data_IF_713110407530
#
_entry.id   IF_713110407530
#
_cell.length_a   1.000
_cell.length_b   1.000
_cell.length_c   1.000
_cell.angle_alpha   90.00
_cell.angle_beta   90.00
_cell.angle_gamma   90.00
#
_symmetry.space_group_name_H-M   'P 1'
#
loop_
_entity.id
_entity.type
_entity.pdbx_description
1 polymer ?
#
# COMPACT_ATOMS: atom_id res chain seq x y z
N UNK A 1 -20.03 -7.90 6.45
CA UNK A 1 -19.03 -7.76 6.72
C UNK A 1 -18.27 -7.06 8.23
N UNK A 2 -19.56 -6.63 8.45
CA UNK A 2 -19.19 -5.54 9.90
C UNK A 2 -19.69 -6.07 11.45
N UNK A 3 -19.89 -7.45 11.14
CA UNK A 3 -20.45 -8.40 12.34
C UNK A 3 -19.32 -9.28 12.88
N UNK A 4 -18.05 -8.76 12.80
CA UNK A 4 -16.52 -9.50 12.92
C UNK A 4 -15.84 -9.13 13.93
N UNK A 5 -15.92 -7.81 14.11
CA UNK A 5 -15.40 -6.49 15.57
C UNK A 5 -15.93 -7.18 16.61
N UNK A 6 -15.16 -8.42 17.31
CA UNK A 6 -16.34 -8.52 18.94
C UNK A 6 -15.42 -7.63 20.10
N UNK A 7 -16.67 -7.29 20.36
CA UNK A 7 -16.50 -6.05 21.50
C UNK A 7 -15.73 -6.84 22.22
N UNK A 8 -14.54 -7.24 22.54
CA UNK A 8 -13.69 -7.41 23.89
C UNK A 8 -12.88 -6.68 24.42
N UNK A 9 -12.29 -4.98 24.29
CA UNK A 9 -12.18 -4.02 24.90
C UNK A 9 -12.68 -2.63 24.95
N UNK A 10 -13.00 -3.11 26.14
CA UNK A 10 -14.05 -1.79 26.89
C UNK A 10 -13.51 -1.81 28.36
N UNK A 11 -12.62 -1.49 28.81
CA UNK A 11 -12.68 -1.12 30.39
C UNK A 11 -10.72 -0.92 30.27
N UNK A 12 -10.18 0.34 30.18
CA UNK A 12 -8.85 0.76 30.43
C UNK A 12 -8.84 2.32 30.15
N UNK A 13 -9.49 3.38 31.03
CA UNK A 13 -9.99 4.89 30.17
C UNK A 13 -9.07 5.53 30.32
N UNK A 14 -8.17 5.32 31.10
CA UNK A 14 -7.42 7.02 30.64
C UNK A 14 -6.10 6.84 29.76
N UNK A 15 -5.40 5.70 29.57
CA UNK A 15 -4.23 5.03 29.33
C UNK A 15 -4.45 4.98 27.88
N UNK A 16 -5.30 4.52 27.48
CA UNK A 16 -5.53 4.35 25.70
C UNK A 16 -6.25 5.50 25.45
N UNK A 17 -6.73 6.42 26.03
CA UNK A 17 -6.58 8.03 25.15
C UNK A 17 -5.74 8.91 25.21
N UNK A 18 -4.60 8.44 26.09
CA UNK A 18 -3.31 9.29 25.63
C UNK A 18 -2.21 8.81 24.66
N UNK A 19 -2.73 7.05 24.47
CA UNK A 19 -1.92 6.72 23.20
C UNK A 19 -2.43 6.77 22.09
N UNK A 20 -3.87 7.10 22.01
CA UNK A 20 -4.61 7.18 20.95
C UNK A 20 -4.43 8.41 20.21
N UNK A 21 -4.58 9.57 21.02
CA UNK A 21 -4.18 11.06 20.66
C UNK A 21 -2.65 11.59 20.14
N UNK A 22 -1.44 10.57 20.50
CA UNK A 22 -0.21 10.45 20.12
C UNK A 22 -0.55 10.09 18.53
N UNK A 23 -0.89 8.49 18.22
CA UNK A 23 -0.94 8.34 16.88
C UNK A 23 -1.70 9.52 15.87
N UNK A 24 -3.17 9.60 16.78
CA UNK A 24 -3.56 10.20 15.70
C UNK A 24 -3.23 11.68 14.99
N UNK A 25 -2.39 12.28 15.91
CA UNK A 25 -1.35 13.74 15.48
C UNK A 25 -0.01 13.23 14.99
N UNK A 26 0.24 12.01 15.09
CA UNK A 26 1.65 11.52 13.80
C UNK A 26 0.63 11.25 12.77
N UNK A 27 -0.10 10.53 12.43
CA UNK A 27 -1.01 10.54 11.20
C UNK A 27 -1.53 11.59 10.56
N UNK A 28 -1.77 12.28 11.05
CA UNK A 28 -2.68 13.82 10.59
C UNK A 28 -0.76 14.92 10.42
N UNK A 29 0.19 14.58 11.12
CA UNK A 29 1.21 15.60 10.53
C UNK A 29 1.86 14.97 9.26
N UNK A 30 1.63 13.25 9.22
CA UNK A 30 2.22 12.70 8.35
C UNK A 30 1.26 13.15 6.64
N UNK A 31 0.36 12.95 6.98
CA UNK A 31 -0.99 13.49 5.79
C UNK A 31 -0.55 14.76 5.71
N UNK A 32 -0.80 15.69 6.34
CA UNK A 32 0.07 17.15 6.04
C UNK A 32 1.18 16.81 4.90
N UNK A 33 2.01 16.39 5.47
CA UNK A 33 3.66 16.42 4.81
C UNK A 33 3.02 15.37 3.22
N UNK A 34 2.63 14.95 3.31
CA UNK A 34 1.96 13.77 1.80
C UNK A 34 1.22 14.81 0.79
N UNK A 35 0.32 15.47 1.19
CA UNK A 35 -0.24 16.48 0.73
C UNK A 35 0.95 17.43 0.22
N UNK A 36 1.34 18.06 1.21
CA UNK A 36 2.29 19.23 0.87
C UNK A 36 2.98 18.56 -0.38
N UNK A 37 3.89 17.46 -0.26
CA UNK A 37 4.42 17.25 -1.49
C UNK A 37 3.63 16.35 -3.00
N UNK A 38 2.47 15.98 -2.36
CA UNK A 38 1.48 15.87 -4.07
C UNK A 38 1.23 17.12 -4.88
N UNK A 39 1.17 18.31 -3.99
CA UNK A 39 0.51 19.23 -4.01
C UNK A 39 1.50 20.35 -4.77
N UNK A 40 2.16 20.70 -3.73
CA UNK A 40 3.44 22.03 -3.93
C UNK A 40 4.66 20.89 -4.38
N UNK A 41 5.38 20.40 -4.08
CA UNK A 41 6.26 20.03 -4.63
C UNK A 41 6.23 19.10 -5.84
N UNK A 42 4.97 18.31 -5.97
CA UNK A 42 4.81 17.21 -7.03
C UNK A 42 6.31 15.94 -7.28
N UNK A 43 7.16 15.62 -6.36
CA UNK A 43 8.31 14.99 -6.91
C UNK A 43 7.38 13.36 -6.16
N UNK A 44 7.30 12.58 -7.62
CA UNK A 44 7.10 11.13 -7.03
C UNK A 44 7.82 10.60 -7.63
N UNK A 45 8.97 10.09 -6.01
CA UNK A 45 9.65 9.46 -6.32
C UNK A 45 9.41 8.61 -4.89
N UNK A 46 9.63 7.15 -5.28
CA UNK A 46 9.97 6.01 -4.10
C UNK A 46 10.90 6.39 -3.12
N UNK A 47 12.25 7.12 -3.06
CA UNK A 47 12.85 7.60 -2.59
C UNK A 47 12.53 9.02 -1.49
N UNK A 48 11.62 9.92 -2.46
CA UNK A 48 10.97 11.08 -1.25
C UNK A 48 10.14 10.34 -0.32
N UNK A 49 9.42 9.95 -0.86
CA UNK A 49 8.19 8.99 -0.37
C UNK A 49 8.54 8.07 0.77
N UNK A 50 9.59 7.63 0.99
CA UNK A 50 10.44 6.46 1.75
C UNK A 50 11.52 7.74 2.86
N UNK A 51 11.47 8.84 2.86
CA UNK A 51 12.64 9.48 2.74
C UNK A 51 11.62 10.51 4.19
N UNK A 52 10.29 10.53 3.30
CA UNK A 52 8.90 11.26 4.84
C UNK A 52 8.50 9.97 5.45
N UNK A 53 8.52 8.91 5.13
CA UNK A 53 7.62 7.44 5.88
C UNK A 53 9.03 7.33 6.84
N UNK A 54 9.75 7.10 6.56
CA UNK A 54 11.07 6.59 7.73
C UNK A 54 11.17 7.42 8.92
N UNK A 55 11.53 8.77 8.87
CA UNK A 55 11.46 9.63 10.15
C UNK A 55 10.29 9.12 11.03
N UNK A 56 9.15 8.97 10.68
CA UNK A 56 8.00 8.69 11.56
C UNK A 56 7.49 7.28 11.94
N UNK A 57 8.43 6.59 11.17
CA UNK A 57 8.36 5.04 11.37
C UNK A 57 9.48 5.26 12.82
N UNK A 58 10.60 5.80 12.79
CA UNK A 58 11.27 5.91 13.58
C UNK A 58 10.84 6.50 14.93
N UNK A 59 9.94 7.63 14.75
CA UNK A 59 9.44 8.11 15.76
C UNK A 59 8.33 7.40 16.59
N UNK A 60 7.74 6.56 15.61
CA UNK A 60 6.40 5.22 16.07
C UNK A 60 6.96 4.69 17.06
N UNK A 61 8.80 3.55 16.98
CA UNK A 61 9.52 3.13 17.72
C UNK A 61 10.01 4.01 18.63
N UNK A 62 10.71 5.01 18.35
CA UNK A 62 11.29 6.10 20.00
C UNK A 62 9.62 6.13 20.59
N UNK A 63 8.46 6.82 20.54
CA UNK A 63 7.47 7.23 21.40
C UNK A 63 6.67 6.12 22.21
N UNK A 64 6.30 5.01 21.02
CA UNK A 64 5.46 4.10 21.50
C UNK A 64 5.95 2.32 21.83
N UNK A 65 6.91 2.34 21.16
CA UNK A 65 8.14 1.26 21.02
C UNK A 65 7.97 -0.15 19.94
N UNK A 66 8.53 -0.82 19.91
CA UNK A 66 8.35 -1.90 18.84
C UNK A 66 7.56 -2.69 19.05
N UNK A 67 6.44 -3.30 18.69
CA UNK A 67 5.74 -4.56 18.79
C UNK A 67 5.82 -5.49 17.67
N UNK A 68 6.67 -6.70 18.68
CA UNK A 68 6.93 -8.27 17.82
C UNK A 68 5.70 -8.72 17.12
N UNK A 69 5.80 -9.05 15.72
CA UNK A 69 4.71 -9.55 14.66
C UNK A 69 4.64 -11.16 15.52
N UNK A 70 2.97 -11.51 16.02
CA UNK A 70 2.87 -12.31 16.98
C UNK A 70 2.11 -13.46 16.23
N UNK A 71 1.35 -13.00 15.32
CA UNK A 71 0.19 -13.61 14.72
C UNK A 71 0.56 -14.96 14.17
N UNK A 72 -0.33 -15.75 14.19
CA UNK A 72 -1.02 -17.27 14.44
C UNK A 72 -0.89 -17.64 12.32
N UNK A 73 -0.76 -18.84 12.00
CA UNK A 73 -0.83 -19.44 10.93
C UNK A 73 -0.83 -18.11 9.71
N UNK A 74 0.29 -17.82 9.98
CA UNK A 74 1.45 -17.06 8.76
C UNK A 74 1.63 -18.10 7.76
N UNK A 75 1.54 -19.09 7.51
CA UNK A 75 2.34 -20.30 6.20
C UNK A 75 1.15 -20.37 5.85
N UNK A 76 0.05 -20.28 6.31
CA UNK A 76 -1.55 -21.32 5.94
C UNK A 76 -2.04 -19.74 4.78
N UNK A 77 -1.91 -18.68 5.11
CA UNK A 77 -2.23 -17.38 4.76
C UNK A 77 -1.14 -17.47 3.57
N UNK A 78 0.47 -17.26 3.42
CA UNK A 78 0.85 -16.71 2.72
C UNK A 78 1.02 -18.12 1.33
N UNK A 79 0.55 -19.15 1.83
CA UNK A 79 0.62 -19.90 0.70
C UNK A 79 -0.78 -20.34 -0.06
N UNK A 80 -2.05 -19.99 0.82
CA UNK A 80 -2.99 -19.13 0.01
C UNK A 80 -2.93 -18.28 -0.89
N UNK A 81 -2.46 -16.78 -0.72
CA UNK A 81 -2.22 -16.11 -1.04
C UNK A 81 -0.84 -16.26 -2.48
N UNK A 82 -0.39 -16.89 -2.08
CA UNK A 82 0.70 -17.18 -3.32
C UNK A 82 -0.09 -18.47 -4.13
N UNK A 83 -0.93 -18.43 -4.40
CA UNK A 83 -2.07 -19.57 -5.08
C UNK A 83 -2.82 -18.81 -5.46
N UNK A 84 -3.42 -17.87 -5.14
CA UNK A 84 -4.46 -16.95 -5.21
C UNK A 84 -3.80 -15.80 -6.69
N UNK A 85 -2.30 -15.39 -5.84
CA UNK A 85 -1.17 -14.18 -6.77
C UNK A 85 -1.20 -14.52 -8.51
N UNK A 86 -0.74 -16.50 -7.96
CA UNK A 86 -0.41 -17.88 -9.19
C UNK A 86 -1.28 -17.33 -10.32
N UNK A 87 -2.77 -18.17 -9.78
CA UNK A 87 -3.70 -18.01 -10.83
C UNK A 87 -4.08 -16.69 -11.38
N UNK A 88 -3.77 -15.48 -10.30
CA UNK A 88 -4.40 -14.37 -11.34
C UNK A 88 -3.18 -14.19 -12.29
N UNK A 89 -2.21 -14.33 -12.33
CA UNK A 89 -1.32 -14.02 -13.28
C UNK A 89 -0.91 -14.95 -14.58
N UNK A 90 -1.27 -16.20 -14.14
CA UNK A 90 -1.85 -17.54 -14.76
C UNK A 90 -2.67 -16.94 -15.82
N UNK A 91 -4.17 -16.55 -15.35
CA UNK A 91 -5.27 -16.01 -16.27
C UNK A 91 -5.01 -15.09 -16.90
N UNK A 92 -4.06 -13.91 -16.45
CA UNK A 92 -4.02 -12.66 -17.02
C UNK A 92 -2.92 -12.58 -18.20
N UNK A 93 -1.87 -13.68 -17.97
CA UNK A 93 -0.92 -13.97 -19.65
C UNK A 93 -1.58 -14.70 -19.92
N UNK A 94 -3.02 -15.91 -19.83
CA UNK A 94 -3.42 -16.20 -20.82
C UNK A 94 -4.61 -15.51 -21.68
N UNK A 95 -5.15 -14.41 -20.73
CA UNK A 95 -6.04 -13.57 -21.63
C UNK A 95 -5.16 -12.81 -22.49
N UNK A 96 -3.71 -12.53 -22.12
CA UNK A 96 -3.09 -11.90 -22.78
C UNK A 96 -2.68 -12.31 -24.20
N UNK A 97 -2.89 -13.85 -24.67
CA UNK A 97 -2.82 -14.00 -25.55
C UNK A 97 -3.63 -13.81 -26.50
N UNK A 98 -4.71 -13.35 -26.28
CA UNK A 98 -5.88 -12.67 -26.95
C UNK A 98 -6.13 -11.25 -27.24
N UNK A 99 -5.63 -10.63 -26.18
CA UNK A 99 -5.41 -8.96 -26.37
C UNK A 99 -3.98 -8.73 -27.58
N UNK A 100 -2.91 -9.68 -26.76
CA UNK A 100 -1.38 -8.99 -27.09
C UNK A 100 -0.60 -8.56 -26.24
N UNK A 101 0.46 -8.75 -26.62
CA UNK A 101 1.33 -8.05 -25.26
C UNK A 101 2.03 -6.81 -25.86
N UNK A 102 2.56 -6.29 -25.07
CA UNK A 102 3.12 -5.22 -25.02
C UNK A 102 4.76 -5.61 -24.16
N UNK A 103 5.78 -4.69 -24.42
CA UNK A 103 7.34 -4.76 -23.65
C UNK A 103 7.50 -3.90 -22.48
N UNK A 104 7.80 -4.52 -21.51
CA UNK A 104 8.52 -3.37 -20.55
C UNK A 104 9.53 -1.84 -21.32
N UNK A 105 8.77 -1.07 -19.95
CA UNK A 105 9.68 0.09 -20.61
C UNK A 105 10.87 0.63 -19.76
N UNK A 106 11.05 -0.44 -18.99
CA UNK A 106 11.96 -0.42 -18.68
C UNK A 106 13.09 -1.60 -18.48
N UNK A 107 14.60 -1.29 -18.95
CA UNK A 107 15.89 -2.03 -19.11
C UNK A 107 15.74 -3.10 -18.14
N UNK A 108 15.96 -4.45 -18.84
CA UNK A 108 16.00 -5.84 -18.31
C UNK A 108 17.81 -6.29 -17.63
N UNK A 109 18.72 -5.24 -17.82
CA UNK A 109 19.92 -5.55 -17.60
C UNK A 109 19.88 -5.74 -15.88
N UNK A 110 20.56 -6.81 -15.03
CA UNK A 110 20.43 -7.10 -13.79
C UNK A 110 20.96 -6.07 -13.04
N UNK A 111 22.01 -4.69 -13.46
CA UNK A 111 21.89 -3.63 -12.93
C UNK A 111 20.77 -2.55 -12.57
N UNK A 112 20.23 -2.77 -13.73
CA UNK A 112 19.06 -1.41 -14.24
C UNK A 112 17.94 -1.88 -13.10
N UNK A 113 17.56 -3.28 -13.39
CA UNK A 113 16.42 -4.35 -12.39
C UNK A 113 16.87 -4.09 -10.91
N UNK A 114 18.12 -3.86 -10.61
CA UNK A 114 18.52 -3.81 -8.95
C UNK A 114 17.91 -2.28 -9.14
N UNK A 115 18.82 -1.52 -9.80
CA UNK A 115 18.61 0.18 -9.56
C UNK A 115 17.11 0.62 -9.53
N UNK A 116 16.06 0.21 -10.39
CA UNK A 116 14.65 0.72 -10.32
C UNK A 116 13.85 -0.32 -8.85
N UNK A 117 13.99 -1.51 -8.89
CA UNK A 117 13.27 -2.04 -7.69
C UNK A 117 13.93 -1.89 -6.29
N UNK A 118 14.93 -1.65 -6.14
CA UNK A 118 15.75 -1.07 -4.72
C UNK A 118 15.02 0.22 -4.33
N UNK A 119 14.32 1.05 -4.65
CA UNK A 119 13.79 2.49 -4.13
C UNK A 119 12.73 1.39 -3.51
N UNK A 120 11.76 1.07 -4.50
CA UNK A 120 10.06 0.61 -4.54
C UNK A 120 10.38 -0.31 -3.13
N UNK A 121 11.63 -1.59 -3.09
CA UNK A 121 11.31 -2.18 -1.99
C UNK A 121 11.60 -1.97 -0.68
N UNK A 122 12.60 -0.79 -0.75
CA UNK A 122 12.76 0.40 0.27
C UNK A 122 11.36 0.55 1.14
N UNK A 123 10.46 1.29 0.14
CA UNK A 123 9.09 2.45 0.50
C UNK A 123 8.32 1.17 0.91
N UNK A 124 8.30 0.09 0.58
CA UNK A 124 7.06 -0.88 0.82
C UNK A 124 7.49 -1.39 2.17
N UNK A 125 8.67 -1.88 2.16
CA UNK A 125 9.02 -2.23 3.92
C UNK A 125 8.70 -1.41 4.38
N UNK A 126 9.06 0.00 4.30
CA UNK A 126 8.72 0.61 5.67
C UNK A 126 7.05 1.86 5.90
N UNK A 127 6.53 1.58 4.25
CA UNK A 127 4.82 1.57 4.48
C UNK A 127 4.24 1.02 5.07
N UNK A 128 4.69 -0.68 4.62
CA UNK A 128 4.15 -2.01 5.74
C UNK A 128 4.37 -2.01 7.03
N UNK A 129 5.80 -1.36 7.30
CA UNK A 129 5.91 -1.45 8.83
C UNK A 129 5.06 -0.32 9.77
N UNK A 130 5.14 0.81 9.12
CA UNK A 130 4.49 1.75 9.67
C UNK A 130 2.63 1.53 10.12
N UNK A 131 2.68 0.92 8.55
CA UNK A 131 0.87 0.55 8.84
C UNK A 131 0.66 -0.15 10.09
N UNK A 132 1.34 -1.64 9.68
CA UNK A 132 1.61 -2.15 11.16
C UNK A 132 1.79 -1.95 12.73
N UNK A 133 2.32 -0.51 12.63
CA UNK A 133 2.71 -0.46 14.33
C UNK A 133 1.69 0.79 14.40
N UNK A 134 1.02 1.64 13.62
CA UNK A 134 -0.03 2.37 13.57
C UNK A 134 -1.24 1.32 13.65
N UNK A 135 -1.71 0.23 13.02
CA UNK A 135 -2.85 -0.37 13.69
C UNK A 135 -2.97 -1.37 14.89
N UNK A 136 -1.45 -1.78 15.08
CA UNK A 136 -1.57 -2.52 16.35
C UNK A 136 -1.30 -1.78 17.51
N UNK A 137 -1.25 -0.41 17.42
CA UNK A 137 -1.12 0.59 18.48
C UNK A 137 -2.46 1.22 18.73
N UNK A 138 -3.09 1.01 17.09
CA UNK A 138 -4.54 1.84 17.60
C UNK A 138 -5.61 1.14 18.13
N UNK A 139 -4.76 0.08 18.85
CA UNK A 139 -5.82 -1.01 19.64
C UNK A 139 -7.26 -1.44 18.85
N UNK A 140 -7.51 -0.89 17.76
CA UNK A 140 -8.54 -1.46 17.14
C UNK A 140 -9.83 -0.05 17.30
N UNK A 141 -9.16 0.94 17.55
CA UNK A 141 -9.75 1.94 17.54
C UNK A 141 -10.21 2.66 16.02
N UNK A 142 -11.75 2.30 15.30
CA UNK A 142 -11.79 2.61 14.01
C UNK A 142 -11.57 3.68 13.37
N UNK A 143 -11.77 4.97 14.10
CA UNK A 143 -10.80 6.20 13.09
C UNK A 143 -9.33 6.13 12.63
N UNK A 144 -8.31 5.93 14.20
CA UNK A 144 -7.13 5.59 13.65
C UNK A 144 -7.12 4.98 12.41
N UNK A 145 -7.62 3.59 12.19
CA UNK A 145 -7.57 2.52 10.93
C UNK A 145 -8.16 3.51 10.07
N UNK A 146 -8.78 3.74 10.26
CA UNK A 146 -9.46 4.73 8.72
C UNK A 146 -8.67 5.80 7.87
N UNK A 147 -8.68 6.36 9.16
CA UNK A 147 -7.40 7.64 9.14
C UNK A 147 -6.15 7.31 8.31
N UNK A 148 -5.43 5.60 8.81
CA UNK A 148 -4.32 5.41 8.47
C UNK A 148 -4.65 4.49 7.10
N UNK A 149 -5.72 4.30 6.51
CA UNK A 149 -5.91 3.44 5.54
C UNK A 149 -6.15 5.10 4.40
N UNK A 150 -6.49 6.31 4.69
CA UNK A 150 -6.51 6.97 3.81
C UNK A 150 -5.04 7.49 4.03
N UNK A 151 -4.53 7.50 4.64
CA UNK A 151 -3.08 7.95 4.76
C UNK A 151 -2.19 7.49 3.73
N UNK A 152 -2.41 5.70 3.52
CA UNK A 152 -1.66 5.04 2.72
C UNK A 152 -2.28 4.94 1.29
N UNK A 153 -3.63 5.26 1.34
CA UNK A 153 -4.09 5.76 -0.14
C UNK A 153 -3.26 7.28 -0.57
N UNK A 154 -3.31 8.12 0.23
CA UNK A 154 -2.53 9.00 -0.39
C UNK A 154 -1.01 9.15 -0.38
N UNK A 155 -0.49 7.89 -0.28
CA UNK A 155 0.91 7.30 -0.66
C UNK A 155 0.94 7.08 -2.46
N UNK A 156 -0.01 6.38 -2.53
CA UNK A 156 -0.28 6.02 -3.99
C UNK A 156 -0.70 7.10 -4.74
N UNK A 157 -1.29 7.93 -4.10
CA UNK A 157 -1.54 9.15 -4.91
C UNK A 157 -0.45 10.41 -4.98
N UNK A 158 0.33 10.12 -4.24
CA UNK A 158 1.78 10.81 -4.06
C UNK A 158 1.82 10.27 -5.63
N UNK A 159 2.35 8.55 -5.83
CA UNK A 159 3.28 8.60 -6.32
C UNK A 159 2.62 8.70 -8.20
N UNK A 160 1.36 8.95 -7.82
CA UNK A 160 1.16 9.07 -9.21
C UNK A 160 -0.21 9.90 -9.55
N UNK A 161 0.57 10.98 -8.70
CA UNK A 161 -0.31 12.32 -9.21
C UNK A 161 0.08 13.34 -10.56
N UNK A 162 1.34 12.94 -10.58
CA UNK A 162 2.32 13.87 -11.98
C UNK A 162 2.06 13.64 -13.18
N UNK A 163 1.13 12.00 -13.30
CA UNK A 163 0.68 11.64 -14.43
C UNK A 163 0.01 11.85 -15.15
N UNK A 164 -1.34 12.99 -14.02
CA UNK A 164 -2.17 13.08 -14.69
C UNK A 164 -2.79 14.64 -14.35
N UNK A 165 -3.08 15.26 -15.58
CA UNK A 165 -2.73 17.16 -15.44
C UNK A 165 -4.51 16.87 -14.53
N UNK A 166 -4.28 17.36 -13.36
CA UNK A 166 -5.32 17.71 -12.23
C UNK A 166 -6.55 18.85 -12.45
N UNK A 167 -5.74 19.66 -13.70
CA UNK A 167 -6.47 20.98 -13.89
C UNK A 167 -8.01 20.32 -14.92
N UNK A 168 -7.56 19.97 -15.37
CA UNK A 168 -9.11 19.80 -16.15
C UNK A 168 -9.75 18.28 -15.91
N UNK A 169 -11.11 18.32 -16.34
CA UNK A 169 -12.03 17.51 -16.27
C UNK A 169 -12.16 16.12 -16.04
N UNK A 170 -11.26 15.89 -17.32
CA UNK A 170 -10.98 14.82 -17.90
C UNK A 170 -10.21 14.34 -17.31
N UNK A 171 -8.56 14.77 -16.90
CA UNK A 171 -7.34 14.15 -16.17
C UNK A 171 -7.99 14.02 -14.84
N UNK A 172 -8.47 14.63 -13.99
CA UNK A 172 -9.47 14.72 -12.85
C UNK A 172 -10.13 13.11 -12.70
N UNK A 173 -10.61 13.11 -13.36
CA UNK A 173 -11.44 12.11 -13.43
C UNK A 173 -10.68 10.89 -13.77
N UNK A 174 -9.92 10.54 -14.76
CA UNK A 174 -8.61 9.34 -15.06
C UNK A 174 -7.90 9.24 -13.61
N UNK A 175 -7.61 10.71 -13.27
CA UNK A 175 -6.56 10.29 -11.66
C UNK A 175 -7.91 9.25 -10.62
N UNK A 176 -8.89 9.93 -10.55
CA UNK A 176 -10.00 9.06 -9.37
C UNK A 176 -10.00 7.79 -10.06
N UNK A 177 -10.81 7.69 -11.50
CA UNK A 177 -10.75 6.20 -11.88
C UNK A 177 -9.49 5.09 -11.86
N UNK A 178 -8.37 5.60 -12.30
CA UNK A 178 -6.97 4.69 -12.42
C UNK A 178 -6.11 4.83 -11.19
N UNK A 179 -6.37 5.84 -9.89
CA UNK A 179 -5.55 5.29 -9.00
C UNK A 179 -6.37 5.66 -7.62
N UNK A 180 -6.50 6.05 -7.64
CA UNK A 180 -7.72 6.70 -6.43
C UNK A 180 -8.55 5.07 -5.99
N UNK A 181 -9.18 4.52 -6.86
CA UNK A 181 -10.21 3.99 -6.95
C UNK A 181 -9.67 2.43 -6.56
N UNK A 182 -8.30 1.93 -7.53
CA UNK A 182 -7.49 0.83 -7.07
C UNK A 182 -7.09 1.12 -5.91
N UNK A 183 -5.84 2.04 -5.44
CA UNK A 183 -5.95 2.38 -3.95
C UNK A 183 -6.49 2.02 -2.83
N UNK A 184 -7.78 2.59 -3.05
CA UNK A 184 -8.91 2.43 -1.86
C UNK A 184 -8.94 0.72 -1.92
N UNK A 185 -8.94 -0.03 -2.41
CA UNK A 185 -9.34 -1.33 -2.73
C UNK A 185 -8.28 -2.15 -2.56
N UNK A 186 -6.71 -2.12 -2.52
CA UNK A 186 -5.51 -2.47 -2.05
C UNK A 186 -5.21 -1.96 -0.60
N UNK A 187 -5.54 -0.90 -0.58
CA UNK A 187 -5.10 -0.01 0.32
C UNK A 187 -6.04 -1.07 2.21
N UNK A 188 -7.54 -0.73 1.82
CA UNK A 188 -8.10 -2.14 2.38
C UNK A 188 -7.72 -2.90 2.75
N UNK A 189 -7.75 -3.84 1.39
CA UNK A 189 -7.05 -5.23 1.97
C UNK A 189 -5.55 -5.83 1.94
N UNK A 190 -4.87 -4.56 2.62
CA UNK A 190 -3.63 -4.30 3.12
C UNK A 190 -3.45 -4.26 4.33
N UNK A 191 -4.82 -3.50 4.98
CA UNK A 191 -5.04 -3.53 6.23
C UNK A 191 -5.88 -4.26 6.80
N UNK A 192 -7.05 -4.64 6.24
CA UNK A 192 -7.25 -6.08 6.70
C UNK A 192 -6.06 -7.37 6.79
N UNK A 193 -5.24 -7.44 5.92
CA UNK A 193 -4.01 -8.43 5.92
C UNK A 193 -2.95 -8.35 7.39
N UNK A 194 -2.51 -7.04 7.59
CA UNK A 194 -1.78 -6.31 8.49
C UNK A 194 -2.40 -6.76 9.81
N UNK A 195 -3.99 -6.16 10.31
CA UNK A 195 -4.75 -6.91 11.17
C UNK A 195 -5.06 -8.38 11.60
N UNK A 196 -5.06 -9.18 10.32
CA UNK A 196 -4.82 -10.71 10.69
C UNK A 196 -3.99 -11.56 10.65
N UNK A 197 -2.91 -11.10 9.82
CA UNK A 197 -1.83 -11.88 9.66
C UNK A 197 -0.48 -11.34 9.73
N UNK A 198 -0.51 -9.69 9.93
CA UNK A 198 0.89 -9.03 10.03
C UNK A 198 1.29 -8.68 9.04
N UNK A 199 2.18 -7.66 8.94
CA UNK A 199 3.38 -6.88 8.26
C UNK A 199 3.71 -7.87 7.00
N UNK A 200 4.09 -8.91 7.71
CA UNK A 200 5.27 -10.11 6.40
C UNK A 200 4.39 -10.32 5.19
N UNK A 201 3.01 -10.76 5.55
CA UNK A 201 2.00 -11.34 4.54
C UNK A 201 1.70 -9.78 3.55
N UNK A 202 1.50 -8.65 4.44
CA UNK A 202 1.39 -7.36 3.42
C UNK A 202 2.67 -7.26 2.45
N UNK A 203 4.00 -7.17 2.98
CA UNK A 203 4.98 -6.80 2.06
C UNK A 203 5.49 -8.05 1.22
N UNK A 204 4.87 -9.24 1.40
CA UNK A 204 4.65 -10.27 0.12
C UNK A 204 3.85 -10.15 -0.95
N UNK A 205 2.91 -9.73 -0.61
CA UNK A 205 1.57 -9.53 -1.72
C UNK A 205 2.06 -8.18 -2.43
N UNK A 206 2.73 -7.12 -1.81
CA UNK A 206 3.29 -5.78 -2.39
C UNK A 206 4.13 -6.22 -3.12
N UNK A 207 5.41 -7.07 -2.68
CA UNK A 207 6.48 -7.62 -3.29
C UNK A 207 6.28 -8.41 -4.91
N UNK A 208 5.22 -8.83 -5.18
CA UNK A 208 4.69 -9.89 -5.96
C UNK A 208 3.76 -9.37 -6.84
N UNK A 209 3.39 -8.17 -6.53
CA UNK A 209 1.81 -7.36 -7.25
C UNK A 209 2.77 -5.87 -7.83
N UNK A 210 3.76 -5.61 -6.85
CA UNK A 210 4.40 -4.23 -7.44
C UNK A 210 5.82 -3.95 -8.26
N UNK A 211 6.70 -5.01 -7.87
CA UNK A 211 7.97 -5.68 -8.39
C UNK A 211 7.65 -6.06 -9.84
N UNK A 212 6.73 -6.57 -10.17
CA UNK A 212 6.53 -7.38 -11.08
C UNK A 212 6.94 -6.65 -12.63
N UNK A 213 6.54 -4.91 -12.38
CA UNK A 213 6.79 -4.24 -13.59
C UNK A 213 7.84 -3.90 -14.33
N UNK A 214 8.65 -4.52 -12.91
CA UNK A 214 10.22 -3.90 -13.36
C UNK A 214 10.90 -5.53 -13.68
N UNK A 215 10.43 -6.91 -13.51
CA UNK A 215 11.31 -7.89 -13.67
C UNK A 215 10.72 -8.68 -15.11
N UNK A 216 9.16 -8.28 -15.21
CA UNK A 216 8.80 -9.04 -16.53
C UNK A 216 9.26 -8.50 -17.41
N UNK A 217 9.38 -9.08 -18.91
CA UNK A 217 10.04 -8.40 -19.74
C UNK A 217 8.68 -8.10 -21.19
N UNK A 218 7.29 -8.75 -20.82
CA UNK A 218 6.27 -8.57 -21.32
C UNK A 218 5.06 -8.83 -20.48
N UNK A 219 3.66 -7.72 -20.63
CA UNK A 219 2.86 -7.21 -20.02
C UNK A 219 1.51 -7.86 -21.41
N UNK A 220 0.49 -8.20 -20.43
CA UNK A 220 -0.71 -8.21 -21.68
C UNK A 220 -0.90 -6.78 -22.24
N UNK A 221 -1.53 -6.92 -23.11
CA UNK A 221 -1.89 -5.65 -23.56
C UNK A 221 -3.91 -5.15 -23.39
N UNK A 222 -4.27 -4.68 -22.07
CA UNK A 222 -5.60 -4.77 -22.30
C UNK A 222 -6.09 -3.19 -22.19
N UNK A 223 -5.50 -2.65 -22.47
CA UNK A 223 -5.54 -0.78 -22.19
C UNK A 223 -6.04 -0.20 -20.84
N UNK A 224 -5.75 0.88 -20.99
CA UNK A 224 -6.01 1.48 -19.22
C UNK A 224 -6.81 1.08 -18.68
N UNK A 225 -8.20 1.07 -18.95
CA UNK A 225 -9.21 0.38 -18.01
C UNK A 225 -9.12 -0.38 -17.43
N UNK A 226 -9.15 -1.64 -18.75
CA UNK A 226 -9.18 -2.97 -17.97
C UNK A 226 -8.25 -3.47 -17.00
N UNK A 227 -6.41 -2.77 -17.53
CA UNK A 227 -5.38 -3.16 -16.94
C UNK A 227 -5.94 -2.61 -15.21
N UNK A 228 -6.38 -1.71 -14.93
CA UNK A 228 -6.89 -1.06 -13.63
C UNK A 228 -7.92 -1.97 -13.20
N UNK A 229 -9.09 -2.59 -13.33
CA UNK A 229 -9.93 -3.30 -13.33
C UNK A 229 -9.34 -4.86 -12.63
N UNK A 230 -8.32 -5.07 -13.47
CA UNK A 230 -7.76 -6.41 -13.14
C UNK A 230 -6.66 -6.10 -11.31
N UNK A 231 -6.47 -4.88 -11.38
CA UNK A 231 -5.26 -4.95 -10.28
C UNK A 231 -6.61 -3.99 -8.98
N UNK A 232 -7.75 -3.80 -9.45
CA UNK A 232 -8.54 -3.36 -8.56
C UNK A 232 -9.12 -4.93 -7.59
N UNK A 233 -9.06 -5.82 -8.70
CA UNK A 233 -10.06 -7.52 -8.40
C UNK A 233 -8.58 -8.17 -7.69
N UNK A 234 -7.57 -7.58 -7.88
CA UNK A 234 -6.64 -8.43 -7.36
C UNK A 234 -6.08 -7.60 -5.66
#
# INVERSE_FOLDING_TARGET
MILLFNTKVLKSGDWMKKGFNKILILEIILLIFLLFNSFVFKIANAYVVTGIMLPFLILMFVIMGYEKDSFRNKKDVLLNMSIILLAYYFITYFLGLFSGFVKTSYSLSIINIIRNTFPVILMIIVCELLRYEVFTKSKGNMFCIIFGCILFIMVDVNLSVHLYDVTTALGLTKMICLVVFPSITKNVFLTFLTLKVGYKSAIFYRFVTELNTYIFPIFPDFGEYINVLLKTVL
#
